data_IF_286544255512
#
_entry.id   IF_286544255512
#
_cell.length_a   1.000
_cell.length_b   1.000
_cell.length_c   1.000
_cell.angle_alpha   90.00
_cell.angle_beta   90.00
_cell.angle_gamma   90.00
#
_symmetry.space_group_name_H-M   'P 1'
#
loop_
_entity.id
_entity.type
_entity.pdbx_description
1 polymer ?
#
# COMPACT_ATOMS: atom_id res chain seq x y z
N UNK A 1 -6.61 10.89 -5.19
CA UNK A 1 -5.25 11.30 -4.20
C UNK A 1 -5.97 12.16 -3.92
N UNK A 2 -6.44 12.01 -2.27
CA UNK A 2 -7.07 13.53 -1.31
C UNK A 2 -6.52 13.59 -0.50
N UNK A 3 -5.94 15.10 0.01
CA UNK A 3 -5.53 15.78 1.39
C UNK A 3 -4.51 14.84 1.98
N UNK A 4 -3.34 14.36 0.69
CA UNK A 4 -2.49 13.86 1.12
C UNK A 4 -0.81 14.44 1.45
N UNK A 5 0.25 13.68 1.61
CA UNK A 5 1.30 14.54 1.42
C UNK A 5 2.30 13.02 0.70
N UNK A 6 2.48 13.71 -0.54
CA UNK A 6 3.41 12.53 -1.22
C UNK A 6 4.78 13.32 -1.96
N UNK A 7 6.31 12.46 -1.39
CA UNK A 7 7.59 13.11 -1.81
C UNK A 7 8.77 12.10 -2.33
N UNK A 8 9.28 12.03 -3.05
CA UNK A 8 10.44 11.29 -3.59
C UNK A 8 9.65 9.54 -3.64
N UNK A 9 8.26 9.48 -4.30
CA UNK A 9 8.03 8.70 -4.91
C UNK A 9 7.35 8.69 -6.11
N UNK A 10 7.61 7.23 -6.26
CA UNK A 10 6.80 6.82 -7.94
C UNK A 10 5.19 6.11 -7.83
N UNK A 11 4.08 7.07 -8.08
CA UNK A 11 2.36 6.72 -8.11
C UNK A 11 1.95 5.96 -9.13
N UNK A 12 2.12 4.55 -9.18
CA UNK A 12 1.37 3.97 -10.24
C UNK A 12 0.09 4.48 -10.74
N UNK A 13 -0.57 3.79 -11.49
CA UNK A 13 -2.02 4.01 -12.25
C UNK A 13 -2.81 3.56 -11.40
N UNK A 14 -3.65 3.78 -11.23
CA UNK A 14 -5.41 3.95 -10.51
C UNK A 14 -4.73 4.09 -8.91
N UNK A 15 -3.98 4.36 -8.37
CA UNK A 15 -3.47 4.20 -6.77
C UNK A 15 -5.16 4.71 -6.28
N UNK A 16 -5.68 4.50 -5.20
CA UNK A 16 -6.19 5.56 -4.26
C UNK A 16 -5.18 5.67 -2.93
N UNK A 17 -5.14 6.92 -2.89
CA UNK A 17 -4.60 7.03 -1.24
C UNK A 17 -5.96 8.26 -0.69
N UNK A 18 -5.96 8.18 0.70
CA UNK A 18 -6.67 8.36 1.18
C UNK A 18 -6.36 9.59 2.08
N UNK A 19 -6.85 10.79 2.58
CA UNK A 19 -6.50 11.85 3.16
C UNK A 19 -5.63 11.19 4.75
N UNK A 20 -4.91 12.29 5.19
CA UNK A 20 -4.20 12.37 5.62
C UNK A 20 -3.30 11.78 5.30
N UNK A 21 -3.03 10.71 4.72
CA UNK A 21 -1.44 9.63 4.03
C UNK A 21 -0.42 10.55 4.23
N UNK A 22 1.44 10.05 4.23
CA UNK A 22 2.03 10.58 4.59
C UNK A 22 2.68 9.09 3.76
N UNK A 23 3.42 9.55 2.56
CA UNK A 23 4.05 8.47 1.65
C UNK A 23 5.31 9.16 1.51
N UNK A 24 6.27 8.80 1.20
CA UNK A 24 7.60 9.13 1.63
C UNK A 24 8.81 7.71 0.98
N UNK A 25 9.93 8.06 -0.15
CA UNK A 25 10.55 6.95 -0.70
C UNK A 25 9.95 6.25 -0.90
N UNK A 26 9.03 5.56 -1.46
CA UNK A 26 7.95 4.76 -1.98
C UNK A 26 7.55 4.49 -3.81
N UNK A 27 7.75 3.33 -4.03
CA UNK A 27 7.18 3.10 -5.40
C UNK A 27 5.56 2.34 -4.97
N UNK A 28 4.17 3.06 -5.24
CA UNK A 28 3.31 2.37 -5.35
C UNK A 28 2.84 1.68 -7.08
N UNK A 29 2.84 0.59 -7.15
CA UNK A 29 2.63 -0.15 -8.60
C UNK A 29 1.17 0.11 -8.72
N UNK A 30 0.06 0.89 -8.54
CA UNK A 30 -1.03 1.19 -8.32
C UNK A 30 -2.03 0.01 -8.29
N UNK A 31 -3.19 0.07 -9.50
CA UNK A 31 -4.06 -0.71 -9.14
C UNK A 31 -4.57 -1.45 -10.60
N UNK A 32 -4.80 -2.65 -10.64
CA UNK A 32 -5.36 -3.44 -12.11
C UNK A 32 -7.00 -2.92 -12.44
N UNK A 33 -7.76 -2.31 -11.04
CA UNK A 33 -8.90 -1.88 -11.44
C UNK A 33 -9.37 -0.55 -9.71
N UNK A 34 -10.56 0.02 -10.37
CA UNK A 34 -10.93 1.16 -9.68
C UNK A 34 -11.48 0.59 -8.31
N UNK A 35 -11.34 0.90 -7.29
CA UNK A 35 -11.99 0.86 -6.15
C UNK A 35 -13.18 1.19 -6.21
N UNK A 36 -13.92 1.93 -7.04
CA UNK A 36 -15.86 1.63 -7.10
C UNK A 36 -16.01 0.63 -7.99
N UNK A 37 -14.66 -0.07 -8.63
CA UNK A 37 -15.42 -1.22 -9.51
C UNK A 37 -16.08 -2.22 -9.33
N UNK A 38 -17.70 -2.24 -9.91
CA UNK A 38 -17.62 -3.41 -9.42
C UNK A 38 -17.26 -5.02 -9.57
N UNK A 39 -17.94 -5.85 -9.05
CA UNK A 39 -17.52 -7.30 -9.38
C UNK A 39 -17.10 -7.89 -10.57
N UNK A 40 -18.22 -7.43 -11.15
CA UNK A 40 -18.10 -7.91 -13.05
C UNK A 40 -16.64 -7.31 -13.22
N UNK A 41 -16.79 -5.55 -13.25
CA UNK A 41 -15.70 -4.74 -14.03
C UNK A 41 -14.51 -5.45 -12.89
N UNK A 42 -14.29 -5.78 -12.31
CA UNK A 42 -12.76 -6.44 -11.52
C UNK A 42 -12.74 -7.37 -12.39
N UNK A 43 -13.55 -8.50 -12.69
CA UNK A 43 -13.35 -9.61 -13.56
C UNK A 43 -12.52 -10.69 -12.63
N UNK A 44 -11.59 -11.53 -13.52
CA UNK A 44 -10.89 -12.78 -12.94
C UNK A 44 -9.43 -12.11 -12.14
N UNK A 45 -9.49 -10.75 -12.20
CA UNK A 45 -8.49 -10.34 -11.11
C UNK A 45 -8.05 -10.84 -10.12
N UNK A 46 -9.51 -10.67 -9.56
CA UNK A 46 -9.05 -11.49 -7.82
C UNK A 46 -8.52 -10.59 -7.18
N UNK A 47 -8.74 -10.61 -5.59
CA UNK A 47 -7.99 -9.58 -4.73
C UNK A 47 -9.02 -8.69 -3.64
N UNK A 48 -8.36 -7.69 -3.12
CA UNK A 48 -9.19 -7.29 -2.48
C UNK A 48 -10.40 -5.92 -2.90
N UNK A 49 -11.39 -6.17 -2.54
CA UNK A 49 -12.88 -5.02 -2.78
C UNK A 49 -12.04 -3.65 -2.98
N UNK A 50 -11.34 -3.17 -1.84
CA UNK A 50 -11.05 -1.55 -1.76
C UNK A 50 -9.08 -1.35 -1.73
N UNK A 51 -9.12 -1.97 -2.97
CA UNK A 51 -7.56 -1.55 -3.32
C UNK A 51 -6.96 -0.35 -2.93
N UNK A 52 -5.86 0.43 -2.34
CA UNK A 52 -5.41 1.89 -2.24
C UNK A 52 -4.54 1.70 -0.90
N UNK A 53 -4.39 2.76 -0.26
CA UNK A 53 -3.80 3.29 0.68
C UNK A 53 -5.60 4.35 2.06
N UNK A 54 -5.37 4.01 2.74
CA UNK A 54 -6.42 4.44 3.86
C UNK A 54 -6.21 5.65 4.22
N UNK A 55 -7.13 6.16 5.11
CA UNK A 55 -6.59 7.30 5.66
C UNK A 55 -5.73 7.45 6.52
N UNK A 56 -4.75 8.38 7.17
CA UNK A 56 -3.88 8.33 8.13
C UNK A 56 -2.84 7.44 8.16
N UNK A 57 -2.41 7.22 6.76
CA UNK A 57 -0.84 6.22 6.78
C UNK A 57 -0.08 6.61 6.77
N UNK A 58 1.17 6.02 7.31
CA UNK A 58 2.25 5.99 7.00
C UNK A 58 2.94 5.57 6.09
N UNK A 59 3.92 5.94 4.81
CA UNK A 59 4.45 4.69 4.19
C UNK A 59 5.84 5.22 4.13
N UNK A 60 7.08 4.96 4.25
CA UNK A 60 8.50 5.12 4.11
C UNK A 60 9.56 4.20 3.95
N UNK A 61 10.18 4.49 2.52
CA UNK A 61 10.90 3.76 2.38
C UNK A 61 10.29 2.01 1.53
N UNK A 62 9.02 1.75 1.09
CA UNK A 62 8.27 0.93 0.45
C UNK A 62 8.21 0.72 -0.91
N UNK A 63 7.97 -0.91 -1.54
CA UNK A 63 7.39 -1.24 -2.16
C UNK A 63 5.71 -1.18 -1.89
N UNK A 64 5.05 -1.22 -2.75
CA UNK A 64 3.99 -1.29 -2.63
C UNK A 64 2.88 -1.80 -3.82
N UNK A 65 2.88 -3.23 -3.95
CA UNK A 65 2.37 -4.16 -5.07
C UNK A 65 0.96 -3.99 -5.57
N UNK A 66 0.63 -4.03 -6.62
CA UNK A 66 -0.77 -4.33 -7.09
C UNK A 66 -1.47 -4.18 -6.30
N UNK A 67 -2.94 -3.78 -6.14
CA UNK A 67 -4.16 -4.38 -5.95
C UNK A 67 -4.29 -4.18 -4.42
N UNK A 68 -2.66 -3.98 -3.37
CA UNK A 68 -2.67 -3.99 -1.85
C UNK A 68 -3.69 -3.29 -1.03
N UNK A 69 -4.58 -3.78 -0.56
CA UNK A 69 -5.28 -3.12 0.39
C UNK A 69 -4.62 -2.77 1.67
N UNK A 70 -4.19 -1.44 2.06
CA UNK A 70 -3.84 -1.12 3.16
C UNK A 70 -4.88 -0.19 4.11
N UNK A 71 -5.29 -0.75 5.07
CA UNK A 71 -5.89 -0.31 5.87
C UNK A 71 -6.02 1.68 6.72
N UNK A 72 -6.49 1.97 7.33
CA UNK A 72 -6.73 3.33 7.96
C UNK A 72 -5.19 3.29 9.34
N UNK A 73 -4.44 4.22 9.38
CA UNK A 73 -3.97 4.51 11.04
C UNK A 73 -2.68 3.29 10.53
N UNK A 74 -2.21 2.79 9.46
CA UNK A 74 -1.26 2.18 9.31
C UNK A 74 0.39 3.12 9.65
N UNK A 75 1.03 2.10 9.83
CA UNK A 75 2.71 2.36 9.99
C UNK A 75 3.18 1.38 9.26
N UNK A 76 4.05 1.63 7.86
CA UNK A 76 4.19 1.20 6.93
C UNK A 76 5.67 1.45 6.76
N UNK A 77 6.47 1.64 7.69
CA UNK A 77 8.06 1.80 8.39
C UNK A 77 9.04 1.12 8.98
N UNK A 78 10.28 0.72 8.51
CA UNK A 78 10.98 -0.31 9.32
C UNK A 78 11.87 0.43 9.85
N UNK A 79 10.69 0.82 11.27
CA UNK A 79 11.91 1.64 11.89
C UNK A 79 13.02 0.75 13.08
N UNK A 80 13.05 -0.72 13.09
CA UNK A 80 13.50 -1.46 13.69
C UNK A 80 15.34 -1.47 12.53
N UNK A 81 15.03 -1.32 11.32
CA UNK A 81 16.38 -1.04 10.49
C UNK A 81 16.43 -2.55 10.18
N UNK A 82 15.34 -3.63 10.02
CA UNK A 82 15.95 -5.38 9.57
C UNK A 82 15.92 -5.17 8.60
N UNK A 83 16.74 -5.86 8.04
CA UNK A 83 17.67 -6.18 6.60
C UNK A 83 16.63 -7.14 5.76
N UNK A 84 16.34 -8.33 6.30
CA UNK A 84 15.52 -9.27 5.65
C UNK A 84 14.55 -10.08 6.91
N UNK A 85 13.57 -9.79 6.33
CA UNK A 85 11.89 -10.64 7.15
C UNK A 85 11.22 -10.81 6.41
N UNK A 86 10.02 -11.47 6.77
CA UNK A 86 8.80 -11.78 6.36
C UNK A 86 7.52 -11.76 7.28
N UNK A 87 6.26 -11.20 6.84
CA UNK A 87 5.15 -11.32 7.98
C UNK A 87 3.75 -11.27 6.49
N UNK A 88 2.88 -11.63 7.70
CA UNK A 88 1.55 -11.21 6.73
C UNK A 88 1.45 -10.16 5.79
N UNK A 89 1.57 -10.44 4.79
CA UNK A 89 1.24 -10.18 3.52
C UNK A 89 2.59 -8.89 2.83
N UNK A 90 3.70 -9.21 3.60
CA UNK A 90 4.88 -8.51 3.13
C UNK A 90 6.05 -9.35 3.57
N UNK A 91 7.06 -8.68 2.72
CA UNK A 91 8.49 -9.24 3.30
C UNK A 91 9.55 -7.60 3.37
N UNK A 92 10.45 -8.20 3.80
CA UNK A 92 11.59 -7.10 4.02
C UNK A 92 12.36 -7.78 3.25
N UNK A 93 13.50 -7.15 2.23
CA UNK A 93 14.40 -7.55 1.74
C UNK A 93 15.49 -6.11 1.64
N UNK A 94 16.64 -6.24 1.95
CA UNK A 94 17.65 -4.74 1.61
C UNK A 94 16.86 -4.06 2.81
N UNK A 95 16.10 -4.30 3.44
CA UNK A 95 15.39 -3.04 4.44
C UNK A 95 14.26 -2.19 3.83
N UNK A 96 13.99 -2.68 2.66
CA UNK A 96 13.52 -1.64 1.84
C UNK A 96 11.70 -2.76 2.43
N UNK A 97 10.42 -2.42 2.78
CA UNK A 97 9.29 -3.32 2.85
C UNK A 97 8.56 -3.45 1.39
N UNK A 98 8.48 -4.80 1.37
CA UNK A 98 7.58 -5.04 -0.11
C UNK A 98 5.91 -5.28 0.30
N UNK A 99 5.18 -4.47 0.19
CA UNK A 99 3.81 -5.33 0.35
C UNK A 99 3.03 -5.63 -0.95
N UNK A 100 3.18 -7.27 -0.20
CA UNK A 100 2.74 -7.91 -1.75
C UNK A 100 1.79 -7.85 -2.61
N UNK A 101 1.44 -8.12 -3.91
CA UNK A 101 0.32 -8.22 -4.43
C UNK A 101 -1.04 -8.71 -4.09
N UNK A 102 -2.05 -7.86 -4.09
CA UNK A 102 -3.50 -8.08 -3.26
C UNK A 102 -3.10 -8.48 -2.01
N UNK A 103 -2.65 -8.10 -1.44
CA UNK A 103 -2.89 -8.01 0.19
C UNK A 103 -3.67 -7.09 0.92
N UNK A 104 -3.96 -7.48 1.90
CA UNK A 104 -4.88 -6.81 2.85
C UNK A 104 -4.59 -6.50 4.33
N UNK A 105 -3.57 -5.12 4.23
CA UNK A 105 -3.25 -4.83 5.68
C UNK A 105 -4.13 -4.33 6.88
N UNK A 106 -4.67 -5.08 7.71
CA UNK A 106 -5.72 -4.62 8.57
C UNK A 106 -5.60 -2.83 9.18
N UNK A 107 -6.17 -2.16 9.43
CA UNK A 107 -6.55 -0.72 9.83
C UNK A 107 -5.29 -0.88 11.20
N UNK A 108 -4.40 0.24 11.61
CA UNK A 108 -3.67 0.37 12.62
C UNK A 108 -2.28 -0.56 12.69
N UNK A 109 -2.11 -1.25 11.61
CA UNK A 109 -0.69 -2.36 11.69
C UNK A 109 0.13 -1.11 11.16
N UNK A 110 1.57 -2.12 12.20
CA UNK A 110 2.52 -1.27 11.82
C UNK A 110 3.66 -2.42 11.50
N UNK A 111 4.11 -2.01 10.62
CA UNK A 111 5.49 -2.78 9.91
C UNK A 111 6.68 -2.16 9.63
#
# INVERSE_FOLDING_TARGET
IVDSHISNSVIGIRSFIDRGTRINRAVLMGADYYRWADEEARGSVGGPAFPGIGADTRIENAIVDKNASIGSGCVIANEAGTQEGEGPGFYIRDGIIIIVKNAEIPDGTVI
#
